data_IF_738114896003
#
_entry.id   IF_738114896003
#
_cell.length_a   1.000
_cell.length_b   1.000
_cell.length_c   1.000
_cell.angle_alpha   90.00
_cell.angle_beta   90.00
_cell.angle_gamma   90.00
#
_symmetry.space_group_name_H-M   'P 1'
#
loop_
_entity.id
_entity.type
_entity.pdbx_description
1 polymer ?
#
# COMPACT_ATOMS: atom_id res chain seq x y z
N UNK A 1 -19.94 42.15 -10.49
CA UNK A 1 -19.53 41.76 -9.24
C UNK A 1 -18.71 42.85 -8.84
N UNK A 2 -18.93 42.26 -7.33
CA UNK A 2 -17.48 43.04 -6.74
C UNK A 2 -16.58 42.11 -6.18
N UNK A 3 -15.66 41.63 -6.47
CA UNK A 3 -14.59 41.17 -5.67
C UNK A 3 -14.54 40.45 -4.11
N UNK A 4 -14.90 39.58 -3.37
CA UNK A 4 -15.26 39.70 -2.47
C UNK A 4 -14.26 38.72 -1.38
N UNK A 5 -14.04 39.10 -0.46
CA UNK A 5 -12.92 37.46 0.54
C UNK A 5 -13.27 37.29 1.75
N UNK A 6 -13.22 36.22 1.71
CA UNK A 6 -13.96 35.05 2.85
C UNK A 6 -13.16 34.55 3.61
N UNK A 7 -12.77 34.81 4.50
CA UNK A 7 -12.41 33.66 5.96
C UNK A 7 -13.28 32.57 6.54
N UNK A 8 -13.09 31.25 6.25
CA UNK A 8 -14.18 30.82 7.15
C UNK A 8 -12.56 29.80 8.53
N UNK A 9 -13.25 30.24 9.81
CA UNK A 9 -12.11 29.92 10.56
C UNK A 9 -13.27 29.13 11.69
N UNK A 10 -13.10 27.79 11.57
CA UNK A 10 -14.02 27.27 12.89
C UNK A 10 -15.62 27.10 12.64
N UNK A 11 -15.67 27.02 10.94
CA UNK A 11 -16.81 27.12 10.69
C UNK A 11 -18.01 28.37 10.74
N UNK A 12 -17.26 29.25 11.34
CA UNK A 12 -17.53 30.88 11.33
C UNK A 12 -16.81 30.89 9.66
N UNK A 13 -18.24 32.33 9.14
CA UNK A 13 -17.30 32.51 7.67
C UNK A 13 -17.30 34.23 8.21
N UNK A 14 -16.30 34.52 7.89
CA UNK A 14 -16.04 36.13 8.30
C UNK A 14 -15.72 36.94 6.88
N UNK A 15 -16.13 38.20 6.64
CA UNK A 15 -15.89 38.72 5.09
C UNK A 15 -14.76 39.94 5.43
N UNK A 16 -14.04 39.90 4.95
CA UNK A 16 -13.06 41.03 5.21
C UNK A 16 -13.50 42.34 5.06
N UNK A 17 -13.17 43.16 6.22
CA UNK A 17 -14.28 44.89 5.75
C UNK A 17 -13.50 45.57 4.89
N UNK A 18 -12.34 45.37 4.19
CA UNK A 18 -11.32 46.17 3.13
C UNK A 18 -10.87 45.15 2.71
N UNK A 19 -11.53 44.94 1.12
CA UNK A 19 -10.38 44.07 0.34
C UNK A 19 -8.94 44.58 -0.37
N UNK A 20 -7.92 43.43 0.29
CA UNK A 20 -6.57 43.48 -0.36
C UNK A 20 -6.55 44.19 -1.46
N UNK A 21 -5.46 44.65 -1.85
CA UNK A 21 -5.29 45.38 -3.43
C UNK A 21 -4.84 44.55 -4.08
N UNK A 22 -3.70 43.42 -3.94
CA UNK A 22 -3.17 42.56 -4.37
C UNK A 22 -3.14 40.74 -3.61
N UNK A 23 -3.32 40.12 -4.21
CA UNK A 23 -3.46 38.60 -3.76
C UNK A 23 -2.25 37.87 -4.39
N UNK A 24 -1.31 37.40 -3.61
CA UNK A 24 0.01 37.01 -4.89
C UNK A 24 -0.10 34.98 -4.28
N UNK A 25 -0.23 34.32 -5.12
CA UNK A 25 -0.80 32.83 -4.97
C UNK A 25 0.94 32.45 -5.74
N UNK A 26 1.43 31.25 -4.84
CA UNK A 26 2.78 30.86 -5.06
C UNK A 26 2.37 29.30 -5.01
N UNK A 27 2.98 28.50 -6.39
CA UNK A 27 2.27 27.25 -6.40
C UNK A 27 3.86 26.33 -7.22
N UNK A 28 4.28 25.45 -6.64
CA UNK A 28 5.03 24.90 -7.00
C UNK A 28 5.31 23.40 -7.15
N UNK A 29 6.38 22.94 -7.82
CA UNK A 29 6.76 21.28 -7.55
C UNK A 29 8.25 21.18 -7.22
N UNK A 30 7.91 19.95 -6.42
CA UNK A 30 8.53 19.81 -5.39
C UNK A 30 9.85 18.42 -6.68
N UNK A 31 10.68 18.93 -7.92
CA UNK A 31 11.14 18.05 -8.77
C UNK A 31 12.37 17.97 -8.14
N UNK A 32 13.04 16.76 -8.33
CA UNK A 32 14.50 16.88 -8.13
C UNK A 32 15.40 15.69 -9.01
N UNK A 33 16.02 17.12 -9.32
CA UNK A 33 17.26 16.88 -10.41
C UNK A 33 18.26 15.88 -9.89
N UNK A 34 18.69 14.93 -10.35
CA UNK A 34 19.47 13.89 -9.87
C UNK A 34 20.64 13.67 -11.27
N UNK A 35 21.60 13.62 -11.49
CA UNK A 35 22.84 13.55 -12.29
C UNK A 35 23.05 12.01 -12.23
N UNK A 36 22.92 11.28 -13.53
CA UNK A 36 23.24 9.91 -14.05
C UNK A 36 24.61 9.48 -14.95
N UNK A 37 25.21 8.87 -14.34
CA UNK A 37 26.51 8.51 -14.99
C UNK A 37 26.42 8.31 -17.02
N UNK A 38 26.96 8.70 -17.72
CA UNK A 38 26.47 8.78 -19.45
C UNK A 38 25.33 9.50 -19.72
N UNK A 39 24.09 9.41 -18.85
CA UNK A 39 22.97 10.32 -19.41
C UNK A 39 22.68 11.44 -19.01
N UNK A 40 23.53 12.27 -18.06
CA UNK A 40 23.47 13.60 -17.54
C UNK A 40 22.48 14.13 -16.60
N UNK A 41 21.82 15.16 -16.26
CA UNK A 41 21.11 15.08 -15.75
C UNK A 41 19.56 15.32 -15.97
N UNK A 42 18.98 13.99 -14.81
CA UNK A 42 17.61 13.22 -15.31
C UNK A 42 16.47 14.10 -14.32
N UNK A 43 15.15 14.43 -14.63
CA UNK A 43 14.10 15.41 -14.04
C UNK A 43 13.29 14.35 -13.43
N UNK A 44 13.60 13.85 -12.27
CA UNK A 44 11.95 13.52 -11.31
C UNK A 44 11.17 14.14 -10.79
N UNK A 45 10.08 14.20 -11.07
CA UNK A 45 9.16 14.87 -11.00
C UNK A 45 8.29 14.29 -9.84
N UNK A 46 8.60 15.47 -8.45
CA UNK A 46 7.97 15.40 -7.61
C UNK A 46 6.47 15.64 -7.16
N UNK A 47 5.95 15.38 -6.11
CA UNK A 47 4.44 15.96 -6.36
C UNK A 47 4.50 17.40 -6.03
N UNK A 48 3.49 18.29 -6.13
CA UNK A 48 3.49 19.58 -6.05
C UNK A 48 3.52 20.05 -4.38
N UNK A 49 4.13 21.15 -4.55
CA UNK A 49 4.22 22.07 -3.09
C UNK A 49 2.91 22.52 -2.59
N UNK A 50 3.14 23.05 -1.55
CA UNK A 50 1.79 23.54 -0.65
C UNK A 50 1.90 24.73 -1.61
N UNK A 51 0.73 25.38 -1.66
CA UNK A 51 0.55 26.94 -1.97
C UNK A 51 0.33 27.86 -1.40
N UNK A 52 1.09 28.71 -1.31
CA UNK A 52 1.65 29.69 -0.42
C UNK A 52 0.58 31.15 -0.81
N UNK A 53 -0.06 31.53 0.12
CA UNK A 53 -0.60 32.93 -0.30
C UNK A 53 -0.14 33.62 0.28
N UNK A 54 -0.21 35.26 0.44
CA UNK A 54 0.04 36.15 1.13
C UNK A 54 -0.76 37.64 0.50
N UNK A 55 -1.13 38.44 1.56
CA UNK A 55 -1.77 39.95 1.12
C UNK A 55 -1.52 40.64 2.02
N UNK A 56 -2.08 42.03 2.12
CA UNK A 56 -2.26 43.21 3.33
C UNK A 56 -3.04 43.76 3.09
N UNK A 57 -4.14 44.50 4.06
CA UNK A 57 -4.90 44.71 4.48
C UNK A 57 -5.03 45.86 5.12
N UNK A 58 -6.03 46.32 5.69
CA UNK A 58 -6.62 47.31 6.92
C UNK A 58 -8.02 46.59 7.65
N UNK A 59 -7.49 46.52 8.99
CA UNK A 59 -8.80 46.97 9.91
C UNK A 59 -9.41 48.38 10.25
N UNK A 60 -10.59 48.81 9.65
CA UNK A 60 -10.84 50.16 9.98
C UNK A 60 -11.99 50.43 11.04
N UNK A 61 -11.48 51.40 12.12
CA UNK A 61 -11.81 51.43 13.13
C UNK A 61 -13.59 52.16 12.79
N UNK A 62 -13.30 53.25 11.57
CA UNK A 62 -14.98 53.46 11.03
C UNK A 62 -15.11 52.81 10.38
N UNK A 63 -16.31 51.29 11.03
CA UNK A 63 -17.04 50.89 10.01
C UNK A 63 -17.92 51.51 9.35
N UNK A 64 -18.38 52.69 9.12
CA UNK A 64 -19.50 53.42 7.96
C UNK A 64 -18.63 53.92 6.78
N UNK A 65 -17.35 53.93 6.50
CA UNK A 65 -16.81 54.24 5.95
C UNK A 65 -17.06 53.60 4.10
N UNK A 66 -17.05 54.46 3.08
CA UNK A 66 -17.23 53.52 1.82
C UNK A 66 -16.53 52.77 1.10
N UNK A 67 -15.85 52.63 1.73
CA UNK A 67 -14.62 51.59 1.11
C UNK A 67 -14.91 50.05 1.94
N UNK A 68 -15.68 50.31 2.86
CA UNK A 68 -15.85 48.98 3.95
C UNK A 68 -17.04 48.08 2.68
N UNK A 69 -16.52 46.86 3.45
CA UNK A 69 -18.02 45.75 2.59
C UNK A 69 -18.69 46.29 3.39
N UNK A 70 -20.43 46.35 3.08
CA UNK A 70 -21.31 46.73 3.51
C UNK A 70 -21.47 45.17 4.49
N UNK A 71 -21.58 44.20 3.98
CA UNK A 71 -21.91 42.58 4.31
C UNK A 71 -20.44 42.51 5.51
N UNK A 72 -19.67 43.31 5.67
CA UNK A 72 -18.75 42.82 6.86
C UNK A 72 -19.33 42.68 8.13
N UNK A 73 -18.67 42.02 9.17
CA UNK A 73 -19.42 42.44 10.41
C UNK A 73 -18.08 43.79 10.95
N UNK A 74 -19.31 44.63 11.42
CA UNK A 74 -18.88 45.59 11.83
C UNK A 74 -18.68 45.41 13.43
N UNK A 75 -16.86 45.45 13.50
CA UNK A 75 -15.95 44.88 14.34
C UNK A 75 -15.48 46.05 14.86
N UNK A 76 -14.43 46.45 16.46
CA UNK A 76 -13.63 47.19 15.91
C UNK A 76 -12.15 46.35 15.65
N UNK A 77 -11.10 47.23 15.04
CA UNK A 77 -10.02 46.38 14.79
C UNK A 77 -9.27 45.27 15.75
N UNK A 78 -9.31 46.03 16.94
CA UNK A 78 -8.67 44.76 17.63
C UNK A 78 -9.51 43.29 17.95
N UNK A 79 -10.56 43.20 17.58
CA UNK A 79 -11.88 42.24 17.78
C UNK A 79 -11.04 41.40 16.29
N UNK A 80 -10.97 42.19 15.37
CA UNK A 80 -10.28 41.29 14.01
C UNK A 80 -8.88 41.08 14.13
N UNK A 81 -8.53 41.26 14.85
CA UNK A 81 -6.54 40.98 15.04
C UNK A 81 -6.73 40.02 16.20
N UNK A 82 -7.66 40.08 17.12
CA UNK A 82 -7.96 38.79 18.01
C UNK A 82 -8.29 37.58 17.59
N UNK A 83 -9.33 37.20 16.72
CA UNK A 83 -9.52 36.30 15.77
C UNK A 83 -8.49 35.37 14.68
N UNK A 84 -8.11 36.59 14.63
CA UNK A 84 -6.53 36.12 13.76
C UNK A 84 -5.41 35.32 14.35
N UNK A 85 -5.11 35.80 15.41
CA UNK A 85 -4.02 35.64 16.55
C UNK A 85 -4.76 34.07 17.42
N UNK A 86 -6.01 34.10 17.31
CA UNK A 86 -6.87 32.98 18.36
C UNK A 86 -6.37 31.85 17.12
N UNK A 87 -7.09 32.42 15.84
CA UNK A 87 -7.06 31.31 14.41
C UNK A 87 -5.43 30.66 14.62
N UNK A 88 -4.41 31.37 14.77
CA UNK A 88 -3.04 31.47 14.71
C UNK A 88 -2.64 30.29 15.77
N UNK A 89 -3.04 30.69 16.55
CA UNK A 89 -2.30 30.72 17.81
C UNK A 89 -3.28 28.85 18.33
N UNK A 90 -4.50 28.86 18.20
CA UNK A 90 -4.88 27.47 18.34
C UNK A 90 -4.79 26.61 16.81
N UNK A 91 -3.77 26.78 16.14
CA UNK A 91 -3.48 25.95 14.81
C UNK A 91 -4.70 25.23 14.07
N UNK A 92 -5.69 26.34 13.68
CA UNK A 92 -6.84 26.54 13.04
C UNK A 92 -6.70 25.77 11.65
N UNK A 93 -7.45 25.73 10.98
CA UNK A 93 -7.54 26.01 9.49
C UNK A 93 -8.63 26.49 8.89
N UNK A 94 -8.25 27.51 7.92
CA UNK A 94 -8.77 28.65 7.54
C UNK A 94 -9.13 28.66 6.42
N UNK A 95 -10.68 28.76 5.94
CA UNK A 95 -10.18 28.85 4.17
C UNK A 95 -10.32 29.71 3.70
N UNK A 96 -10.01 29.76 2.79
CA UNK A 96 -9.68 31.46 1.90
C UNK A 96 -10.39 31.10 0.72
N UNK A 97 -11.58 31.83 0.38
CA UNK A 97 -12.33 31.81 -0.48
C UNK A 97 -12.55 33.38 -1.33
N UNK A 98 -12.26 33.53 -2.75
CA UNK A 98 -11.92 34.63 -3.09
C UNK A 98 -12.82 34.71 -4.27
N UNK A 99 -14.11 35.17 -4.40
CA UNK A 99 -14.89 34.85 -5.52
C UNK A 99 -14.63 36.02 -6.72
N UNK A 100 -15.06 35.09 -7.83
CA UNK A 100 -14.95 35.62 -9.04
C UNK A 100 -13.34 35.46 -9.34
N UNK A 101 -12.29 35.24 -8.48
CA UNK A 101 -10.94 35.12 -8.61
C UNK A 101 -10.59 33.16 -9.24
N UNK A 102 -11.55 32.26 -8.59
CA UNK A 102 -11.60 30.73 -8.78
C UNK A 102 -10.69 30.32 -7.06
N UNK A 103 -10.67 31.42 -6.50
CA UNK A 103 -9.59 30.38 -5.24
C UNK A 103 -10.57 29.83 -4.47
N UNK A 104 -10.48 28.97 -4.23
CA UNK A 104 -11.40 27.78 -2.88
C UNK A 104 -10.20 27.09 -2.05
N UNK A 105 -9.70 27.92 -1.19
CA UNK A 105 -8.13 26.58 -0.65
C UNK A 105 -8.17 26.14 0.65
N UNK A 106 -8.02 25.42 1.23
CA UNK A 106 -7.65 25.26 2.76
C UNK A 106 -6.09 25.60 3.58
N UNK A 107 -6.14 26.57 4.03
CA UNK A 107 -5.09 27.12 5.06
C UNK A 107 -4.82 27.48 5.96
N UNK A 108 -3.55 27.34 6.60
CA UNK A 108 -2.83 27.83 7.83
C UNK A 108 -2.39 28.95 7.76
N UNK A 109 -2.83 29.91 9.20
CA UNK A 109 -2.01 31.11 9.02
C UNK A 109 -0.51 30.60 9.80
N UNK A 110 0.57 30.85 8.83
CA UNK A 110 2.07 31.00 9.61
C UNK A 110 2.51 31.83 9.84
N UNK A 111 2.30 32.89 9.59
CA UNK A 111 2.45 34.56 9.70
C UNK A 111 1.44 35.32 9.84
N UNK A 112 1.38 36.22 10.98
CA UNK A 112 0.48 37.74 11.10
C UNK A 112 1.10 38.77 11.26
N UNK A 113 1.35 39.42 10.82
CA UNK A 113 1.50 40.85 11.54
C UNK A 113 0.81 41.99 11.37
N UNK A 114 0.64 43.02 12.60
CA UNK A 114 -0.40 44.12 12.38
C UNK A 114 0.46 44.89 13.14
N UNK A 115 -0.01 46.13 12.93
CA UNK A 115 0.52 47.88 13.49
C UNK A 115 -0.56 49.08 12.93
N UNK A 116 -0.14 49.81 14.03
CA UNK A 116 -1.16 51.16 13.27
C UNK A 116 -0.12 52.20 13.14
N UNK A 117 -0.62 52.43 11.84
CA UNK A 117 0.16 53.82 10.85
C UNK A 117 -0.78 54.98 11.64
N UNK A 118 0.08 56.10 11.76
CA UNK A 118 -0.26 57.51 11.22
C UNK A 118 -1.85 57.99 12.01
N UNK A 119 -1.97 57.61 13.62
CA UNK A 119 -2.69 57.73 14.57
C UNK A 119 -4.00 57.72 13.89
N UNK A 120 -4.31 57.32 12.91
CA UNK A 120 -5.98 57.41 12.34
C UNK A 120 -6.47 55.96 13.29
N UNK A 121 -5.70 55.18 13.93
CA UNK A 121 -6.42 54.03 14.87
C UNK A 121 -6.92 53.02 13.86
N UNK A 122 -6.68 53.41 12.86
CA UNK A 122 -6.95 51.93 11.59
C UNK A 122 -5.47 51.03 12.18
N UNK A 123 -5.56 49.64 11.69
CA UNK A 123 -5.02 48.55 11.77
C UNK A 123 -4.50 48.44 10.78
N UNK A 124 -3.26 48.20 10.30
CA UNK A 124 -2.51 47.70 9.00
C UNK A 124 -2.14 46.31 9.67
N UNK A 125 -2.77 45.95 8.84
CA UNK A 125 -1.86 43.91 8.85
C UNK A 125 -1.11 43.27 7.55
N UNK A 126 -0.50 42.40 7.72
CA UNK A 126 0.38 41.45 6.62
C UNK A 126 -0.03 40.04 6.92
N UNK A 127 -0.61 39.16 6.16
CA UNK A 127 -1.42 37.57 6.73
C UNK A 127 -0.29 36.93 5.48
N UNK A 128 0.49 35.97 6.19
CA UNK A 128 0.82 34.72 5.53
C UNK A 128 0.74 33.46 5.35
N UNK A 129 -0.48 32.68 4.62
CA UNK A 129 -0.98 31.79 5.03
C UNK A 129 -0.46 30.36 3.70
N UNK A 130 -0.44 29.15 4.39
CA UNK A 130 0.01 27.80 3.62
C UNK A 130 -1.17 26.78 3.26
N UNK A 131 -1.02 26.27 1.87
CA UNK A 131 -2.00 25.31 2.35
C UNK A 131 -1.97 24.32 3.02
N UNK A 132 -2.97 23.92 3.87
CA UNK A 132 -3.01 22.85 4.89
C UNK A 132 -3.75 21.11 3.85
N UNK A 133 -2.79 20.45 4.05
CA UNK A 133 -3.58 19.33 3.29
C UNK A 133 -3.73 17.88 4.55
N UNK A 134 -5.48 17.86 4.69
CA UNK A 134 -5.43 16.78 5.60
C UNK A 134 -4.06 15.65 5.31
N UNK A 135 -3.33 15.49 6.66
CA UNK A 135 -2.97 14.32 6.60
C UNK A 135 -3.28 12.95 7.80
N UNK A 136 -3.54 11.76 7.23
CA UNK A 136 -4.07 10.70 8.22
C UNK A 136 -2.91 9.37 8.04
N UNK A 137 -3.02 9.06 8.99
CA UNK A 137 -1.63 7.84 8.83
C UNK A 137 -2.67 7.02 8.21
N UNK A 138 -1.83 5.96 7.14
CA UNK A 138 -2.52 5.23 6.80
C UNK A 138 -1.29 3.60 7.16
N UNK A 139 -2.65 3.06 8.07
CA UNK A 139 -1.95 2.13 8.85
C UNK A 139 -2.00 0.82 7.85
N UNK A 140 -0.84 0.47 7.24
CA UNK A 140 -0.09 -0.48 6.60
C UNK A 140 -0.49 -2.11 7.31
N UNK A 141 -1.79 -2.63 6.86
CA UNK A 141 -1.65 -4.17 7.73
C UNK A 141 -0.62 -4.79 7.30
N UNK A 142 0.32 -5.45 7.16
CA UNK A 142 0.99 -6.41 6.93
C UNK A 142 0.83 -7.48 7.41
N UNK A 143 -0.51 -8.03 6.14
CA UNK A 143 -0.71 -9.03 5.78
C UNK A 143 0.99 -9.97 5.65
N UNK A 144 0.71 -10.74 7.21
CA UNK A 144 2.23 -11.75 7.13
C UNK A 144 2.22 -12.96 6.14
N UNK A 145 2.22 -12.77 5.14
CA UNK A 145 2.32 -14.02 3.78
C UNK A 145 2.98 -15.21 4.24
N UNK A 146 1.42 -16.12 4.83
CA UNK A 146 1.61 -17.27 5.07
C UNK A 146 2.28 -17.98 3.75
N UNK A 147 4.19 -17.93 4.06
CA UNK A 147 4.59 -18.65 2.97
C UNK A 147 4.37 -20.41 3.45
N UNK A 148 3.71 -20.87 2.46
CA UNK A 148 3.37 -22.73 2.75
C UNK A 148 4.65 -23.09 2.29
N UNK A 149 5.33 -23.87 3.22
CA UNK A 149 6.71 -24.05 2.81
C UNK A 149 6.18 -25.46 1.44
N UNK A 150 6.93 -25.44 0.81
CA UNK A 150 6.96 -26.12 -0.76
C UNK A 150 6.70 -27.28 -0.04
N UNK A 151 6.10 -28.29 -0.58
CA UNK A 151 6.22 -29.28 -0.90
C UNK A 151 7.40 -30.07 -0.33
N UNK A 152 7.92 -30.58 0.26
CA UNK A 152 9.14 -31.39 0.28
C UNK A 152 9.17 -32.48 -1.05
N UNK A 153 9.84 -33.04 -1.53
CA UNK A 153 9.89 -33.73 -2.47
C UNK A 153 9.56 -35.09 -2.26
N UNK A 154 8.69 -36.29 -2.27
CA UNK A 154 8.67 -37.50 -1.65
C UNK A 154 10.22 -38.39 -1.82
N UNK A 155 10.29 -38.91 -0.58
CA UNK A 155 11.57 -39.66 -0.50
C UNK A 155 11.64 -40.57 -1.94
N UNK A 156 12.71 -41.24 -2.58
CA UNK A 156 12.72 -41.67 -3.77
C UNK A 156 12.25 -43.07 -3.09
N UNK A 157 11.15 -43.76 -3.56
CA UNK A 157 10.65 -45.31 -3.18
C UNK A 157 11.79 -46.36 -3.67
N UNK A 158 12.31 -46.39 -3.42
CA UNK A 158 13.84 -47.33 -3.29
C UNK A 158 13.72 -48.37 -2.50
N UNK A 159 12.70 -48.37 -1.62
CA UNK A 159 12.70 -49.17 -0.53
C UNK A 159 12.79 -50.71 -1.15
N UNK A 160 14.00 -51.73 0.06
CA UNK A 160 14.85 -53.11 -0.60
C UNK A 160 13.31 -53.90 -0.27
N UNK A 161 12.89 -54.95 -1.55
CA UNK A 161 11.96 -55.98 -1.53
C UNK A 161 11.94 -56.89 0.17
N UNK A 162 11.56 -57.16 0.65
CA UNK A 162 11.70 -57.60 1.77
C UNK A 162 10.67 -59.05 1.92
N UNK A 163 10.61 -60.55 2.56
CA UNK A 163 9.74 -61.34 2.40
C UNK A 163 8.53 -60.52 2.93
N UNK A 164 7.22 -61.42 2.99
CA UNK A 164 5.77 -60.09 3.50
C UNK A 164 5.31 -58.81 2.89
N UNK A 165 6.51 -58.32 1.62
CA UNK A 165 5.77 -57.06 1.26
C UNK A 165 5.26 -57.41 -0.16
N UNK A 166 4.15 -56.54 -0.38
CA UNK A 166 3.56 -56.37 -1.19
C UNK A 166 4.01 -55.50 -2.12
N UNK A 167 4.01 -56.45 -3.95
CA UNK A 167 4.47 -55.94 -4.65
C UNK A 167 3.68 -56.05 -5.92
N UNK A 168 3.78 -55.44 -7.16
CA UNK A 168 2.94 -55.46 -8.15
C UNK A 168 3.76 -56.41 -9.50
N UNK A 169 3.34 -57.70 -9.60
CA UNK A 169 4.18 -57.97 -10.41
C UNK A 169 3.79 -58.15 -11.93
N UNK A 170 4.46 -57.71 -13.03
CA UNK A 170 4.21 -57.34 -14.54
C UNK A 170 5.46 -58.81 -15.15
N UNK A 171 5.50 -59.54 -15.44
CA UNK A 171 5.81 -60.57 -15.86
C UNK A 171 5.41 -61.81 -15.74
N UNK A 172 6.14 -63.12 -16.59
CA UNK A 172 5.77 -64.24 -16.27
C UNK A 172 6.22 -64.95 -15.22
N UNK A 173 5.39 -65.83 -14.21
CA UNK A 173 5.52 -66.74 -13.72
C UNK A 173 6.41 -67.78 -14.17
N UNK A 174 7.39 -68.00 -13.12
CA UNK A 174 7.66 -69.01 -13.07
C UNK A 174 7.84 -70.45 -12.08
N UNK A 175 7.72 -72.12 -12.31
CA UNK A 175 7.50 -72.79 -11.47
C UNK A 175 8.70 -72.67 -10.19
N UNK A 176 10.22 -73.04 -10.98
CA UNK A 176 11.20 -72.32 -9.81
C UNK A 176 11.79 -71.05 -9.80
N UNK A 177 12.72 -70.60 -9.42
CA UNK A 177 13.64 -69.80 -9.17
C UNK A 177 15.07 -69.51 -10.29
N UNK A 178 15.00 -70.91 -11.02
CA UNK A 178 16.02 -70.63 -12.25
C UNK A 178 15.25 -70.32 -13.35
N UNK A 179 13.98 -70.26 -13.27
CA UNK A 179 13.11 -69.78 -14.93
C UNK A 179 13.08 -70.79 -15.66
N UNK A 180 12.48 -71.99 -15.09
CA UNK A 180 12.13 -73.22 -15.69
C UNK A 180 10.66 -73.31 -15.64
N UNK A 181 10.10 -73.90 -15.90
CA UNK A 181 8.51 -73.70 -16.81
C UNK A 181 7.93 -72.96 -16.36
N UNK A 182 7.61 -72.11 -17.61
CA UNK A 182 6.50 -70.77 -17.78
C UNK A 182 5.48 -70.73 -17.50
N UNK A 183 4.91 -70.41 -16.61
CA UNK A 183 3.98 -70.54 -16.42
C UNK A 183 2.82 -69.11 -16.74
N UNK A 184 1.79 -68.55 -16.08
CA UNK A 184 0.97 -67.50 -16.48
C UNK A 184 1.46 -65.89 -16.06
N UNK A 185 1.57 -65.19 -17.61
CA UNK A 185 1.76 -63.93 -17.51
C UNK A 185 0.86 -62.87 -16.61
N UNK A 186 1.60 -61.97 -15.65
CA UNK A 186 0.67 -61.22 -14.88
C UNK A 186 0.75 -59.66 -15.30
N UNK A 187 0.06 -58.83 -15.11
CA UNK A 187 0.12 -57.66 -15.62
C UNK A 187 -0.30 -56.88 -14.54
N UNK A 188 0.48 -55.87 -13.69
CA UNK A 188 -0.01 -54.95 -12.41
C UNK A 188 -0.91 -56.10 -11.50
N UNK A 189 -0.66 -57.15 -11.58
CA UNK A 189 -0.98 -58.03 -10.34
C UNK A 189 -0.22 -58.21 -8.89
N UNK A 190 -1.19 -57.56 -8.21
CA UNK A 190 -0.63 -57.06 -6.56
C UNK A 190 -0.39 -58.61 -5.81
N UNK A 191 0.70 -58.80 -5.26
CA UNK A 191 0.76 -60.39 -4.88
C UNK A 191 2.27 -59.74 -3.53
N UNK A 192 2.32 -60.88 -2.90
CA UNK A 192 2.86 -61.02 -1.61
C UNK A 192 4.11 -61.66 -1.73
N UNK A 193 5.46 -60.93 -1.69
CA UNK A 193 6.95 -61.93 -2.01
C UNK A 193 6.91 -62.97 -0.15
N UNK A 194 7.04 -63.91 -0.89
CA UNK A 194 7.33 -65.45 0.26
C UNK A 194 8.35 -65.74 0.58
N UNK A 195 9.17 -65.80 -0.59
CA UNK A 195 10.40 -66.43 -0.66
C UNK A 195 11.33 -65.51 -1.60
N UNK A 196 12.42 -65.12 -1.00
CA UNK A 196 13.99 -64.48 -2.09
C UNK A 196 15.33 -65.17 -2.47
N UNK A 197 15.38 -65.46 -3.05
CA UNK A 197 16.55 -66.22 -3.77
C UNK A 197 17.59 -65.55 -4.84
N UNK A 198 18.46 -64.77 -3.50
CA UNK A 198 18.97 -63.58 -4.33
C UNK A 198 20.05 -64.87 -5.43
N UNK A 199 20.38 -64.09 -6.48
CA UNK A 199 21.46 -64.49 -7.59
C UNK A 199 20.91 -65.59 -8.31
N UNK A 200 19.94 -65.53 -8.51
CA UNK A 200 18.62 -66.59 -9.78
C UNK A 200 17.87 -65.50 -10.22
N UNK A 201 17.67 -65.96 -11.76
CA UNK A 201 17.20 -65.78 -13.11
C UNK A 201 16.03 -65.03 -12.39
N UNK A 202 15.14 -65.99 -11.45
CA UNK A 202 13.86 -65.69 -11.26
C UNK A 202 13.76 -65.72 -9.84
N UNK A 203 14.42 -64.31 -8.68
CA UNK A 203 15.09 -64.21 -7.02
C UNK A 203 13.41 -64.68 -6.43
N UNK A 204 12.37 -63.69 -7.06
CA UNK A 204 11.24 -63.19 -5.92
C UNK A 204 9.84 -64.25 -6.10
N UNK A 205 9.83 -65.16 -5.36
CA UNK A 205 8.99 -66.29 -4.94
C UNK A 205 7.44 -65.14 -4.33
N UNK A 206 6.32 -65.12 -5.69
CA UNK A 206 5.41 -64.46 -5.04
C UNK A 206 4.03 -65.42 -4.71
N UNK A 207 2.80 -64.78 -4.11
CA UNK A 207 1.54 -65.83 -4.00
C UNK A 207 0.69 -64.84 -3.90
N UNK A 208 -0.81 -65.02 -4.46
CA UNK A 208 -2.23 -64.32 -3.84
C UNK A 208 -1.85 -63.69 -2.32
N UNK A 209 -2.60 -62.62 -2.36
CA UNK A 209 -2.93 -61.73 -0.76
C UNK A 209 -3.67 -63.15 0.05
N UNK A 210 -4.32 -63.97 -0.54
CA UNK A 210 -4.74 -64.94 0.98
C UNK A 210 -4.01 -66.31 0.88
N UNK A 211 -2.60 -65.78 0.36
CA UNK A 211 -1.48 -67.04 0.44
C UNK A 211 -1.25 -67.84 -0.56
N UNK A 212 -2.05 -68.36 -1.52
CA UNK A 212 -1.92 -69.08 -2.46
C UNK A 212 -0.81 -69.37 -3.48
N UNK A 213 0.12 -70.20 -3.74
CA UNK A 213 0.92 -70.20 -4.30
C UNK A 213 0.85 -69.73 -5.91
N UNK A 214 1.80 -68.95 -6.28
CA UNK A 214 1.87 -68.60 -7.72
C UNK A 214 2.95 -68.88 -8.11
N UNK A 215 4.41 -68.61 -8.31
CA UNK A 215 5.24 -68.73 -8.65
C UNK A 215 6.41 -67.43 -8.49
N UNK A 216 7.92 -67.89 -8.92
CA UNK A 216 8.98 -67.08 -9.15
C UNK A 216 8.54 -65.96 -10.29
N UNK A 217 9.27 -65.29 -10.42
CA UNK A 217 9.88 -64.00 -11.30
C UNK A 217 10.62 -62.93 -11.36
N UNK A 218 11.33 -62.41 -12.08
CA UNK A 218 12.47 -61.61 -12.31
C UNK A 218 12.45 -60.43 -11.76
N UNK A 219 13.34 -60.31 -11.71
CA UNK A 219 13.90 -58.83 -10.45
C UNK A 219 13.23 -57.70 -11.41
N UNK A 220 13.59 -57.33 -12.77
CA UNK A 220 12.94 -56.19 -13.29
C UNK A 220 11.20 -56.36 -13.92
N UNK A 221 10.58 -57.67 -13.16
CA UNK A 221 9.10 -57.76 -13.22
C UNK A 221 8.44 -57.22 -12.23
N UNK A 222 9.19 -56.93 -10.95
CA UNK A 222 8.79 -56.64 -9.33
C UNK A 222 8.53 -55.32 -9.25
N UNK A 223 7.66 -54.41 -8.75
CA UNK A 223 8.04 -53.70 -7.96
C UNK A 223 7.10 -53.88 -6.65
N UNK A 224 7.61 -52.87 -5.44
CA UNK A 224 7.18 -52.89 -4.50
C UNK A 224 6.21 -51.28 -3.93
N UNK A 225 5.08 -51.75 -3.70
CA UNK A 225 3.90 -51.15 -3.40
C UNK A 225 4.79 -49.80 -2.14
#
# INVERSE_FOLDING_TARGET
MAIQFYLEVEGKRHILPVNPGEIKLTTGSNNTVTEVVKLGDINSFGGRSLVETSFKSIFPKNTKASYINPNSKKQTPQNWVKVFEDAKNKNQRVRLIVTDCGINILTAIEKFEWGYLDASEDIEYSIELKEYRNHAAKYVKTVKKKVSPTPRPKPPNNKPITPGCEVIVNGQLHRDSWGAGPGVIEQNARRIVNFINPGKQCPYHVTLLDGGWRGWVTPGSVRRV
#
